data_IF_016563628251
#
_entry.id   IF_016563628251
#
_cell.length_a   1.000
_cell.length_b   1.000
_cell.length_c   1.000
_cell.angle_alpha   90.00
_cell.angle_beta   90.00
_cell.angle_gamma   90.00
#
_symmetry.space_group_name_H-M   'P 1'
#
loop_
_entity.id
_entity.type
_entity.pdbx_description
1 polymer ?
#
# COMPACT_ATOMS: atom_id res chain seq x y z
N UNK A 1 13.21 8.64 21.36
CA UNK A 1 11.59 9.00 21.14
C UNK A 1 11.26 9.55 19.72
N UNK A 2 12.31 8.74 18.48
CA UNK A 2 11.92 9.13 17.08
C UNK A 2 11.63 8.25 16.30
N UNK A 3 11.18 6.78 16.38
CA UNK A 3 10.65 6.18 15.64
C UNK A 3 9.43 5.70 15.61
N UNK A 4 8.61 6.48 16.75
CA UNK A 4 7.22 6.20 16.59
C UNK A 4 6.52 7.74 15.58
N UNK A 5 7.00 8.81 15.83
CA UNK A 5 6.50 9.60 15.20
C UNK A 5 6.68 9.57 13.54
N UNK A 6 8.36 9.26 13.15
CA UNK A 6 8.43 8.94 11.68
C UNK A 6 7.27 7.78 11.00
N UNK A 7 6.96 7.05 11.70
CA UNK A 7 5.98 5.73 11.17
C UNK A 7 4.60 6.52 11.01
N UNK A 8 3.99 7.55 12.26
CA UNK A 8 2.77 7.72 11.99
C UNK A 8 2.44 9.14 10.55
N UNK A 9 3.85 9.57 10.51
CA UNK A 9 4.24 10.92 9.21
C UNK A 9 4.18 9.70 8.10
N UNK A 10 4.37 8.63 7.87
CA UNK A 10 4.97 7.92 6.40
C UNK A 10 3.25 7.40 6.56
N UNK A 11 2.43 6.80 7.89
CA UNK A 11 1.09 6.42 7.08
C UNK A 11 0.23 7.84 6.70
N UNK A 12 0.27 8.95 7.41
CA UNK A 12 -0.11 10.22 6.66
C UNK A 12 -0.26 10.35 5.32
N UNK A 13 1.47 10.71 4.90
CA UNK A 13 1.91 10.62 3.49
C UNK A 13 1.26 9.16 2.68
N UNK A 14 1.05 8.54 3.04
CA UNK A 14 0.59 6.78 2.62
C UNK A 14 -1.15 7.22 2.19
N UNK A 15 -1.38 7.48 3.39
CA UNK A 15 -2.86 7.80 2.98
C UNK A 15 -3.66 9.03 2.07
N UNK A 16 -2.51 10.25 2.19
CA UNK A 16 -2.75 10.86 1.27
C UNK A 16 -2.78 10.67 -0.34
N UNK A 17 -2.15 9.98 -0.56
CA UNK A 17 -1.38 9.51 -1.50
C UNK A 17 -2.73 8.35 -2.27
N UNK A 18 -2.63 7.76 -1.14
CA UNK A 18 -4.19 6.97 -1.46
C UNK A 18 -5.53 7.43 -1.90
N UNK A 19 -5.26 8.52 -1.05
CA UNK A 19 -6.52 9.63 -1.04
C UNK A 19 -6.81 10.20 -2.79
N UNK A 20 -5.84 10.57 -3.51
CA UNK A 20 -5.69 10.90 -4.53
C UNK A 20 -6.63 9.86 -5.70
N UNK A 21 -6.66 8.78 -5.32
CA UNK A 21 -7.17 7.69 -6.50
C UNK A 21 -8.60 8.10 -6.18
N UNK A 22 -9.47 7.51 -7.48
CA UNK A 22 -11.09 8.20 -7.48
C UNK A 22 -12.15 7.34 -6.29
N UNK A 23 -11.50 6.60 -5.76
CA UNK A 23 -12.19 6.32 -4.36
C UNK A 23 -11.94 6.61 -3.22
N UNK A 24 -11.02 7.21 -3.28
CA UNK A 24 -10.35 8.16 -1.95
C UNK A 24 -10.08 7.31 -0.59
N UNK A 25 -9.55 7.84 -0.18
CA UNK A 25 -9.60 7.30 1.59
C UNK A 25 -9.30 8.28 2.24
N UNK A 26 -10.45 8.51 2.95
CA UNK A 26 -10.73 10.13 4.17
C UNK A 26 -9.71 9.48 5.60
N UNK A 27 -9.14 10.67 6.05
CA UNK A 27 -8.86 10.53 7.01
C UNK A 27 -9.72 10.09 8.16
N UNK A 28 -9.34 9.06 8.79
CA UNK A 28 -10.05 8.16 9.83
C UNK A 28 -9.38 7.09 10.57
N UNK A 29 -9.09 7.69 12.25
CA UNK A 29 -8.27 6.34 12.71
C UNK A 29 -8.22 4.81 12.62
N UNK A 30 -9.27 4.05 12.04
CA UNK A 30 -8.98 3.20 11.55
C UNK A 30 -8.57 2.94 10.52
N UNK A 31 -8.82 3.74 9.57
CA UNK A 31 -7.59 4.01 8.33
C UNK A 31 -6.23 3.44 8.20
N UNK A 32 -5.92 4.81 9.92
CA UNK A 32 -4.66 4.42 9.81
C UNK A 32 -4.03 3.17 10.69
N UNK A 33 -4.82 2.73 11.04
CA UNK A 33 -4.58 1.29 12.08
C UNK A 33 -4.57 0.21 10.70
N UNK A 34 -5.46 0.36 9.88
CA UNK A 34 -5.45 -0.60 8.87
C UNK A 34 -4.07 -0.68 7.74
N UNK A 35 -3.71 0.52 7.60
CA UNK A 35 -2.72 0.40 6.79
C UNK A 35 -1.51 0.43 7.24
N UNK A 36 -1.31 0.14 8.86
CA UNK A 36 -0.63 -0.33 10.10
C UNK A 36 -0.51 -1.26 10.01
N UNK A 37 -1.44 -2.36 9.53
CA UNK A 37 -1.23 -3.92 9.81
C UNK A 37 -0.66 -4.35 8.21
N UNK A 38 -1.75 -3.25 7.17
CA UNK A 38 -1.25 -4.01 5.92
C UNK A 38 0.24 -4.10 5.54
N UNK A 39 0.69 -2.45 5.58
CA UNK A 39 1.83 -2.12 5.28
C UNK A 39 3.13 -2.03 6.25
N UNK A 40 4.39 -3.01 6.20
CA UNK A 40 5.44 -2.53 6.63
C UNK A 40 5.72 -1.25 6.55
N UNK A 41 7.01 -0.40 7.47
CA UNK A 41 7.53 0.79 7.20
C UNK A 41 8.05 0.71 5.91
N UNK A 42 8.75 0.41 5.40
CA UNK A 42 9.38 0.09 3.93
C UNK A 42 8.23 0.46 3.10
N UNK A 43 7.35 -0.61 3.27
CA UNK A 43 6.09 -0.70 1.94
C UNK A 43 5.44 0.65 2.37
N UNK A 44 4.91 1.14 3.05
CA UNK A 44 4.45 2.40 3.41
C UNK A 44 5.05 4.02 2.75
N UNK A 45 6.48 3.58 3.05
CA UNK A 45 7.69 4.31 2.69
C UNK A 45 7.37 4.09 0.83
N UNK A 46 7.08 3.41 -0.07
CA UNK A 46 7.21 3.00 -0.94
C UNK A 46 5.75 3.43 -1.89
N UNK A 47 4.70 3.02 -1.08
CA UNK A 47 3.33 3.43 -1.15
C UNK A 47 3.21 4.48 -1.19
N UNK A 48 3.84 5.69 -0.34
CA UNK A 48 3.23 6.82 0.01
C UNK A 48 4.13 8.02 -1.47
N UNK A 49 5.28 7.46 -2.08
CA UNK A 49 5.70 8.13 -3.11
C UNK A 49 5.44 7.37 -4.33
N UNK A 50 4.44 6.48 -4.69
CA UNK A 50 4.07 5.58 -5.41
C UNK A 50 3.58 6.68 -6.79
N UNK A 51 3.63 6.56 -7.80
CA UNK A 51 3.07 7.19 -8.64
C UNK A 51 1.89 6.82 -9.24
N UNK A 52 0.67 7.93 -9.69
CA UNK A 52 -0.03 7.49 -10.20
C UNK A 52 -0.04 6.95 -11.46
N UNK A 53 -1.04 6.07 -11.39
CA UNK A 53 -1.42 4.73 -12.89
C UNK A 53 -0.53 3.83 -13.09
N UNK A 54 -0.43 3.14 -13.65
CA UNK A 54 0.30 2.13 -14.33
C UNK A 54 2.21 2.23 -14.29
N UNK A 55 2.61 1.96 -13.98
CA UNK A 55 4.01 2.50 -14.12
C UNK A 55 4.97 1.56 -13.91
N UNK A 56 6.22 1.94 -14.85
CA UNK A 56 7.39 0.74 -14.64
C UNK A 56 8.29 0.81 -13.54
N UNK A 57 8.83 0.16 -13.08
CA UNK A 57 10.10 -0.19 -11.76
C UNK A 57 10.78 1.17 -11.98
N UNK A 58 11.58 1.67 -13.21
CA UNK A 58 12.41 3.43 -13.15
C UNK A 58 11.43 4.40 -12.46
N UNK A 59 9.95 4.11 -12.63
CA UNK A 59 9.38 4.90 -12.42
C UNK A 59 9.26 5.51 -11.08
N UNK A 60 9.31 3.79 -10.20
CA UNK A 60 8.69 3.97 -8.99
C UNK A 60 9.93 3.82 -7.91
N UNK A 61 11.44 3.75 -8.77
CA UNK A 61 12.47 4.09 -8.60
C UNK A 61 12.70 5.41 -8.62
N UNK A 62 12.72 5.99 -9.40
CA UNK A 62 12.47 7.87 -9.47
C UNK A 62 11.99 7.84 -8.35
N UNK A 63 10.72 7.99 -7.56
CA UNK A 63 10.05 8.31 -6.91
C UNK A 63 10.54 8.35 -5.77
N UNK A 64 11.48 7.15 -5.60
CA UNK A 64 11.32 6.49 -3.99
C UNK A 64 13.05 7.03 -3.89
N UNK A 65 13.76 6.81 -4.61
CA UNK A 65 15.19 6.69 -5.26
C UNK A 65 16.08 5.44 -4.16
N UNK A 66 15.03 4.15 -4.41
CA UNK A 66 15.60 2.91 -3.50
C UNK A 66 16.63 2.21 -4.58
N UNK A 67 17.12 1.60 -4.25
CA UNK A 67 18.19 0.60 -5.50
C UNK A 67 16.90 -0.42 -6.25
N UNK A 68 17.45 -1.10 -7.38
CA UNK A 68 16.09 -1.72 -7.89
C UNK A 68 16.20 -2.99 -7.35
N UNK A 69 17.10 -3.56 -6.93
CA UNK A 69 17.20 -5.28 -6.15
C UNK A 69 16.25 -4.79 -4.83
N UNK A 70 16.50 -4.25 -3.78
CA UNK A 70 15.75 -3.87 -2.91
C UNK A 70 13.90 -3.53 -3.04
N UNK A 71 13.94 -2.43 -3.94
CA UNK A 71 12.57 -2.06 -4.93
C UNK A 71 12.13 -3.47 -5.13
N UNK A 72 12.72 -4.36 -6.38
CA UNK A 72 11.68 -5.61 -6.48
C UNK A 72 11.73 -6.07 -5.59
N UNK A 73 12.14 -6.23 -4.36
CA UNK A 73 11.81 -7.30 -2.98
C UNK A 73 10.79 -6.27 -2.12
N UNK A 74 10.79 -5.43 -1.93
CA UNK A 74 9.55 -4.44 -1.36
C UNK A 74 8.50 -4.30 -2.36
N UNK A 75 8.37 -4.33 -4.10
CA UNK A 75 7.34 -4.56 -4.48
C UNK A 75 6.71 -6.05 -4.23
N UNK A 76 7.73 -7.39 -4.31
CA UNK A 76 7.52 -8.68 -4.46
C UNK A 76 6.47 -8.67 -3.28
N UNK A 77 6.95 -8.04 -1.80
CA UNK A 77 6.12 -8.21 -0.75
C UNK A 77 4.85 -7.42 -0.85
N UNK A 78 4.62 -6.37 -1.40
CA UNK A 78 3.69 -5.80 -1.70
C UNK A 78 2.38 -6.52 -2.34
N UNK A 79 3.06 -7.55 -3.81
CA UNK A 79 2.43 -7.98 -4.46
C UNK A 79 1.86 -9.05 -4.09
N UNK A 80 2.66 -10.13 -2.57
CA UNK A 80 1.97 -11.40 -2.07
C UNK A 80 0.56 -10.74 -1.32
N UNK A 81 0.75 -9.44 -0.39
CA UNK A 81 -0.36 -8.35 0.13
C UNK A 81 -1.77 -8.25 -0.85
N UNK A 82 -1.22 -8.22 -2.05
CA UNK A 82 -2.78 -7.69 -2.73
C UNK A 82 -2.26 -6.18 -3.01
N UNK A 83 -1.34 -5.52 -1.95
CA UNK A 83 -1.17 -3.77 -2.21
C UNK A 83 -0.68 -3.30 -3.09
N UNK A 84 -0.04 -3.94 -4.98
CA UNK A 84 0.43 -3.23 -5.61
C UNK A 84 -0.17 -5.06 -6.44
N UNK A 85 -0.79 -4.38 -7.78
CA UNK A 85 -1.09 -5.29 -9.09
C UNK A 85 -0.32 -5.39 -10.32
N UNK A 86 0.03 -6.23 -11.01
CA UNK A 86 0.86 -6.02 -12.27
C UNK A 86 -0.01 -6.35 -12.83
N UNK A 87 0.81 -5.64 -14.31
CA UNK A 87 -0.07 -5.54 -15.90
C UNK A 87 1.18 -6.10 -16.58
N UNK A 88 1.34 -7.01 -17.21
CA UNK A 88 2.16 -7.46 -18.48
C UNK A 88 1.47 -7.01 -19.55
N UNK A 89 2.10 -5.68 -20.59
CA UNK A 89 1.59 -5.78 -22.03
C UNK A 89 2.72 -5.32 -22.12
N UNK A 90 3.26 -6.21 -23.50
CA UNK A 90 4.19 -5.61 -24.94
C UNK A 90 5.17 -6.05 -23.68
N UNK A 91 5.40 -7.21 -23.30
CA UNK A 91 7.01 -7.61 -22.79
C UNK A 91 7.69 -6.38 -21.69
N UNK A 92 6.64 -5.49 -20.88
CA UNK A 92 7.32 -4.98 -19.92
C UNK A 92 5.99 -5.22 -19.26
N UNK A 93 6.43 -5.18 -17.51
CA UNK A 93 5.94 -5.74 -16.36
C UNK A 93 5.53 -4.15 -15.67
N UNK A 94 4.16 -3.91 -15.42
CA UNK A 94 3.96 -2.40 -15.41
C UNK A 94 3.07 -2.84 -14.07
N UNK A 95 3.62 -2.08 -12.74
CA UNK A 95 2.79 -1.81 -11.29
C UNK A 95 1.92 -1.04 -11.14
N UNK A 96 0.71 -1.12 -10.19
CA UNK A 96 -0.30 -0.30 -9.67
C UNK A 96 -0.76 -0.24 -8.20
N UNK A 97 -0.88 0.66 -7.81
CA UNK A 97 -0.85 0.37 -6.33
C UNK A 97 -2.34 0.55 -6.23
N UNK A 98 -2.80 -0.50 -5.18
CA UNK A 98 -3.70 -0.88 -5.11
C UNK A 98 -5.13 0.55 -4.89
N UNK A 99 -5.94 0.92 -5.16
CA UNK A 99 -6.93 2.22 -4.67
C UNK A 99 -7.05 2.63 -3.49
N UNK A 100 -7.22 2.02 -2.44
CA UNK A 100 -7.85 1.83 -1.11
C UNK A 100 -8.49 1.10 -0.46
N UNK A 101 -9.13 0.85 0.38
CA UNK A 101 -10.28 -0.01 0.82
C UNK A 101 -10.52 -0.91 0.26
N UNK A 102 -11.03 -0.43 -0.83
CA UNK A 102 -12.27 -1.35 -1.80
C UNK A 102 -10.92 -2.19 -2.38
N UNK A 103 -9.70 -1.89 -3.32
CA UNK A 103 -8.97 -2.72 -3.78
C UNK A 103 -8.10 -3.38 -3.03
N UNK A 104 -7.61 -2.94 -1.48
CA UNK A 104 -7.10 -3.64 -0.43
C UNK A 104 -7.94 -4.48 0.26
N UNK A 105 -8.93 -4.62 0.24
CA UNK A 105 -9.89 -5.66 0.78
C UNK A 105 -10.41 -7.01 -0.26
N UNK A 106 -10.74 -6.42 -1.46
CA UNK A 106 -10.79 -7.24 -2.13
C UNK A 106 -9.66 -8.75 -2.69
N UNK A 107 -8.58 -7.69 -2.79
CA UNK A 107 -7.76 -8.50 -3.25
C UNK A 107 -7.24 -9.28 -2.02
N UNK A 108 -6.85 -9.06 -0.85
CA UNK A 108 -6.73 -8.88 0.47
C UNK A 108 -7.04 -10.13 1.20
N UNK A 109 -8.60 -10.06 1.00
CA UNK A 109 -9.59 -10.86 1.86
C UNK A 109 -9.65 -12.27 0.32
N UNK A 110 -10.00 -11.89 -0.90
CA UNK A 110 -9.51 -13.05 -1.65
C UNK A 110 -8.41 -14.02 -1.88
N UNK A 111 -6.90 -13.21 -1.15
CA UNK A 111 -6.05 -13.95 -0.75
C UNK A 111 -5.98 -14.04 0.95
N UNK A 112 -7.06 -15.40 1.33
CA UNK A 112 -6.87 -15.22 3.31
C UNK A 112 -5.18 -15.49 3.27
N UNK A 113 -4.67 -14.34 4.08
CA UNK A 113 -3.66 -14.41 4.42
C UNK A 113 -3.55 -14.90 6.12
N UNK A 114 -3.33 -15.87 6.24
CA UNK A 114 -3.64 -16.27 7.76
C UNK A 114 -2.90 -15.47 8.91
N UNK A 115 -1.93 -14.83 8.32
CA UNK A 115 -0.67 -14.14 9.17
C UNK A 115 -1.52 -12.81 9.47
N UNK A 116 -2.43 -12.18 9.18
CA UNK A 116 -2.85 -11.32 9.18
C UNK A 116 -4.15 -11.59 10.36
N UNK A 117 -4.67 -10.24 11.12
CA UNK A 117 -5.42 -10.54 12.53
C UNK A 117 -6.46 -9.98 11.94
N UNK A 118 -7.77 -11.15 11.19
CA UNK A 118 -8.53 -10.88 10.26
C UNK A 118 -9.92 -10.26 11.54
N UNK A 119 -10.08 -10.97 12.65
CA UNK A 119 -10.81 -10.18 13.23
C UNK A 119 -10.81 -8.50 13.58
N UNK A 120 -9.71 -8.36 13.76
CA UNK A 120 -9.43 -6.95 14.09
C UNK A 120 -9.69 -5.87 12.71
N UNK A 121 -9.00 -6.40 11.37
CA UNK A 121 -9.37 -6.02 10.83
C UNK A 121 -11.17 -5.55 10.16
N UNK A 122 -11.79 -6.51 10.09
CA UNK A 122 -13.02 -6.39 10.31
C UNK A 122 -13.68 -5.22 11.26
N UNK A 123 -13.33 -5.53 12.56
CA UNK A 123 -13.74 -4.12 13.39
C UNK A 123 -13.64 -3.09 12.96
N UNK A 124 -12.30 -2.49 12.28
CA UNK A 124 -11.85 -1.73 12.07
C UNK A 124 -12.66 -1.42 10.68
N UNK A 125 -13.17 -2.31 9.88
CA UNK A 125 -13.91 -1.94 8.77
C UNK A 125 -15.36 -1.24 9.17
N UNK A 126 -15.87 -2.16 10.30
CA UNK A 126 -16.93 -1.78 10.93
C UNK A 126 -17.46 0.08 11.42
N UNK A 127 -16.37 0.13 12.21
CA UNK A 127 -15.81 1.14 12.49
C UNK A 127 -15.79 2.41 11.22
N UNK A 128 -15.41 2.10 9.97
CA UNK A 128 -14.78 2.81 9.20
C UNK A 128 -16.28 3.48 9.05
N UNK A 129 -17.09 4.63 9.08
CA UNK A 129 -18.20 4.58 8.89
C UNK A 129 -18.15 6.34 8.03
#
# INVERSE_FOLDING_TARGET
>A
MGHIAGKEDILKQLQKRLHQNPVGLPEHASAYEILSILFSQKEAEVGAKFPPGLVTIEEVQKATGIDRGELEAILKGMMKKGLIVTSAKIGKVRYLLSPGLTGFFEMTFMRIDESLPMKRLAELMHSYR
#
